data_IF_543678276063
#
_entry.id   IF_543678276063
#
_cell.length_a   1.000
_cell.length_b   1.000
_cell.length_c   1.000
_cell.angle_alpha   90.00
_cell.angle_beta   90.00
_cell.angle_gamma   90.00
#
_symmetry.space_group_name_H-M   'P 1'
#
loop_
_entity.id
_entity.type
_entity.pdbx_description
1 polymer ?
#
# COMPACT_ATOMS: atom_id res chain seq x y z
N UNK A 1 19.43 -14.61 -18.03
CA UNK A 1 19.45 -13.54 -16.56
C UNK A 1 19.62 -12.32 -16.96
N UNK A 2 18.82 -11.57 -15.90
CA UNK A 2 19.19 -10.23 -15.39
C UNK A 2 17.88 -9.50 -16.70
N UNK A 3 17.12 -8.93 -15.53
CA UNK A 3 17.28 -7.30 -15.82
C UNK A 3 16.23 -6.84 -14.73
N UNK A 4 16.84 -6.35 -13.76
CA UNK A 4 16.40 -5.63 -12.80
C UNK A 4 15.82 -3.86 -12.98
N UNK A 5 14.92 -3.96 -13.47
CA UNK A 5 14.63 -1.90 -13.77
C UNK A 5 14.86 -0.87 -12.62
N UNK A 6 15.88 -0.46 -12.57
CA UNK A 6 16.07 0.77 -12.01
C UNK A 6 15.19 1.93 -11.90
N UNK A 7 14.32 2.18 -11.59
CA UNK A 7 13.12 3.31 -11.17
C UNK A 7 13.93 4.69 -10.72
N UNK A 8 14.44 5.21 -11.91
CA UNK A 8 14.85 6.51 -11.97
C UNK A 8 13.80 7.83 -10.75
N UNK A 9 15.42 8.25 -9.88
CA UNK A 9 15.19 9.40 -9.34
C UNK A 9 14.35 10.55 -9.43
N UNK A 10 13.57 10.92 -8.91
CA UNK A 10 13.21 12.59 -8.72
C UNK A 10 13.10 13.17 -8.57
N UNK A 11 13.80 14.65 -8.65
CA UNK A 11 14.85 15.58 -8.24
C UNK A 11 13.83 16.69 -7.06
N UNK A 12 14.29 16.37 -5.76
CA UNK A 12 13.35 17.35 -5.11
C UNK A 12 14.08 18.89 -5.48
N UNK A 13 13.10 19.67 -5.59
CA UNK A 13 12.98 21.16 -5.78
C UNK A 13 13.32 21.79 -4.30
N UNK A 14 14.15 22.90 -4.14
CA UNK A 14 14.63 23.46 -3.39
C UNK A 14 13.48 24.15 -1.89
N UNK A 15 13.61 23.60 -1.18
CA UNK A 15 12.96 24.00 0.43
C UNK A 15 13.86 24.59 1.30
N UNK A 16 14.29 26.04 1.56
CA UNK A 16 14.89 26.44 2.28
C UNK A 16 14.82 26.34 3.73
N UNK A 17 15.77 25.88 4.60
CA UNK A 17 15.20 25.14 6.00
C UNK A 17 16.19 26.20 6.62
N UNK A 18 15.71 27.25 7.50
CA UNK A 18 16.05 27.93 8.12
C UNK A 18 16.43 27.44 9.40
N UNK A 19 17.57 27.18 10.05
CA UNK A 19 18.43 26.57 11.16
C UNK A 19 17.64 26.75 12.21
N UNK A 20 17.11 26.10 13.34
CA UNK A 20 16.84 26.41 14.61
C UNK A 20 18.01 25.17 15.47
N UNK A 21 18.40 25.58 16.53
CA UNK A 21 19.75 24.94 17.18
C UNK A 21 19.13 23.84 17.80
N UNK A 22 20.20 22.90 17.94
CA UNK A 22 20.74 21.52 18.58
C UNK A 22 19.50 21.20 19.55
N UNK A 23 19.35 19.59 19.53
CA UNK A 23 19.27 18.84 20.40
C UNK A 23 20.18 17.46 19.79
N UNK A 24 21.15 17.31 20.83
CA UNK A 24 22.34 16.22 20.93
C UNK A 24 21.08 14.43 21.36
N UNK A 25 21.13 13.68 20.19
CA UNK A 25 20.63 12.74 20.74
C UNK A 25 20.93 11.78 20.01
N UNK A 26 22.42 11.29 20.45
CA UNK A 26 22.91 9.92 19.78
C UNK A 26 21.81 8.65 19.75
N UNK A 27 21.46 8.54 18.88
CA UNK A 27 20.55 7.94 18.06
C UNK A 27 20.75 7.33 17.22
N UNK A 28 21.73 6.29 16.67
CA UNK A 28 21.91 6.23 15.85
C UNK A 28 20.59 4.92 15.26
N UNK A 29 19.90 5.86 14.08
CA UNK A 29 18.74 4.86 13.47
C UNK A 29 19.86 3.88 12.95
N UNK A 30 19.56 2.73 13.64
CA UNK A 30 19.26 1.20 12.71
C UNK A 30 18.54 1.15 12.11
N UNK A 31 18.42 1.54 10.85
CA UNK A 31 17.54 1.09 9.56
C UNK A 31 17.14 -0.14 9.44
N UNK A 32 16.67 -0.56 10.23
CA UNK A 32 15.40 -1.26 10.22
C UNK A 32 14.92 -1.52 9.41
N UNK A 33 15.73 -1.66 7.60
CA UNK A 33 14.46 -1.40 7.01
C UNK A 33 13.20 -2.42 7.21
N UNK A 34 12.20 -1.89 7.82
CA UNK A 34 10.81 -2.60 8.41
C UNK A 34 10.19 -3.14 6.81
N UNK A 35 10.97 -3.70 6.20
CA UNK A 35 10.32 -4.15 4.61
C UNK A 35 9.19 -4.40 4.91
N UNK A 36 8.07 -4.11 4.10
CA UNK A 36 6.70 -4.93 4.17
C UNK A 36 6.82 -6.14 3.09
N UNK A 37 6.08 -7.38 4.20
CA UNK A 37 6.40 -8.49 3.45
C UNK A 37 5.10 -8.17 2.50
N UNK A 38 5.34 -9.12 0.90
CA UNK A 38 4.37 -8.97 0.13
C UNK A 38 4.62 -10.30 -0.67
N UNK A 39 3.76 -11.29 0.03
CA UNK A 39 3.57 -12.42 -0.66
C UNK A 39 2.58 -13.43 -1.53
N UNK A 40 2.91 -14.08 -1.97
CA UNK A 40 2.02 -15.10 -3.12
C UNK A 40 1.39 -16.23 -2.07
N UNK A 41 -0.27 -15.78 -1.67
CA UNK A 41 -0.90 -16.63 -1.22
C UNK A 41 -2.18 -17.80 -1.77
N UNK A 42 -1.77 -17.31 -3.43
CA UNK A 42 -2.66 -17.77 -4.39
C UNK A 42 -2.54 -19.24 -4.06
N UNK A 43 -4.49 -19.71 -3.60
CA UNK A 43 -3.97 -21.67 -4.10
C UNK A 43 -4.64 -21.63 -5.53
N UNK A 44 -4.76 -23.33 -5.70
CA UNK A 44 -4.98 -23.50 -7.17
C UNK A 44 -6.36 -22.66 -6.85
N UNK A 45 -7.49 -23.63 -6.21
CA UNK A 45 -8.66 -22.65 -6.75
C UNK A 45 -9.14 -21.30 -6.44
N UNK A 46 -7.88 -20.40 -6.50
CA UNK A 46 -8.17 -19.34 -5.94
C UNK A 46 -8.44 -18.61 -7.12
N UNK A 47 -9.76 -18.04 -7.60
CA UNK A 47 -11.03 -17.04 -8.24
C UNK A 47 -9.71 -15.79 -8.92
N UNK A 48 -8.96 -15.75 -7.95
CA UNK A 48 -8.23 -14.05 -7.84
C UNK A 48 -7.02 -14.40 -7.84
N UNK A 49 -5.42 -13.05 -8.15
CA UNK A 49 -4.48 -13.39 -7.28
C UNK A 49 -4.30 -12.92 -6.16
N UNK A 50 -3.94 -13.93 -4.98
CA UNK A 50 -4.17 -13.41 -3.56
C UNK A 50 -2.61 -13.07 -2.85
N UNK A 51 -2.30 -11.97 -2.32
CA UNK A 51 -1.13 -11.44 -2.41
C UNK A 51 -1.45 -10.95 -0.52
N UNK A 52 -0.72 -11.65 0.46
CA UNK A 52 -0.35 -10.95 1.82
C UNK A 52 0.45 -10.54 2.02
N UNK A 53 0.17 -9.43 3.03
CA UNK A 53 1.09 -8.69 3.56
C UNK A 53 1.03 -8.14 5.13
N UNK A 54 1.99 -7.72 5.32
CA UNK A 54 2.47 -7.40 7.25
C UNK A 54 1.12 -6.04 7.52
N UNK A 55 1.72 -5.58 6.50
CA UNK A 55 1.29 -3.79 6.37
C UNK A 55 -0.75 -4.33 7.01
N UNK A 56 -0.69 -3.14 8.32
CA UNK A 56 -1.81 -3.04 8.61
C UNK A 56 -2.71 -2.07 7.39
N UNK A 57 -4.20 -2.57 7.34
CA UNK A 57 -5.39 -1.08 6.63
C UNK A 57 -4.34 -0.07 7.07
N UNK A 58 -4.46 0.92 8.37
CA UNK A 58 -4.41 1.99 8.66
C UNK A 58 -2.82 2.53 7.69
N UNK A 59 -1.83 1.64 7.85
CA UNK A 59 -0.24 1.66 6.98
C UNK A 59 -0.59 2.08 5.65
N UNK A 60 -1.06 1.23 5.26
CA UNK A 60 -1.66 0.84 3.69
C UNK A 60 -2.50 1.92 3.20
N UNK A 61 -3.42 2.51 3.98
CA UNK A 61 -4.39 3.66 3.42
C UNK A 61 -3.42 5.00 3.61
N UNK A 62 -2.42 4.83 4.72
CA UNK A 62 -1.12 6.15 5.22
C UNK A 62 -0.46 5.92 3.43
N UNK A 63 0.17 4.71 3.22
CA UNK A 63 1.02 4.96 2.18
C UNK A 63 0.33 5.31 1.11
N UNK A 64 -0.70 4.91 0.53
CA UNK A 64 -1.88 5.04 -0.25
C UNK A 64 -1.69 6.99 -0.66
N UNK A 65 -1.90 7.17 0.13
CA UNK A 65 -2.66 9.15 0.51
C UNK A 65 -1.32 9.70 0.38
N UNK A 66 0.13 9.36 1.04
CA UNK A 66 1.05 9.98 1.10
C UNK A 66 1.94 9.88 -0.32
N UNK A 67 1.62 8.47 -0.77
CA UNK A 67 2.00 8.25 -2.44
C UNK A 67 0.76 9.09 -3.72
N UNK A 68 0.18 9.49 -3.68
CA UNK A 68 -0.74 10.64 -3.77
C UNK A 68 -2.00 10.06 -4.48
N UNK A 69 -2.05 8.95 -4.23
CA UNK A 69 -3.54 8.58 -4.28
C UNK A 69 -4.89 9.37 -3.53
N UNK A 70 -5.85 9.45 -5.07
CA UNK A 70 -7.16 10.66 -4.68
C UNK A 70 -7.56 9.37 -3.64
N UNK A 71 -8.19 9.74 -2.81
CA UNK A 71 -8.87 8.84 -1.49
C UNK A 71 -10.85 9.58 -1.41
N UNK A 72 -11.61 8.40 -1.73
CA UNK A 72 -13.19 8.61 -1.67
C UNK A 72 -13.49 7.87 -0.49
N UNK A 73 -15.17 7.74 -0.24
CA UNK A 73 -15.28 6.63 0.43
C UNK A 73 -16.89 6.60 -0.45
N UNK A 74 -17.18 4.85 -0.34
CA UNK A 74 -18.43 4.73 -1.18
C UNK A 74 -19.30 5.57 -0.79
N UNK A 75 -20.72 5.24 -0.98
CA UNK A 75 -21.89 5.88 -0.61
C UNK A 75 -22.44 5.09 0.71
N UNK A 76 -22.16 4.01 1.03
CA UNK A 76 -22.64 3.04 2.43
C UNK A 76 -21.41 2.94 3.73
N UNK A 77 -20.81 4.26 3.39
CA UNK A 77 -19.37 4.21 4.27
C UNK A 77 -18.55 3.58 4.38
N UNK A 78 -18.67 2.38 3.87
CA UNK A 78 -17.99 0.96 4.25
C UNK A 78 -16.81 0.36 3.78
N UNK A 79 -16.30 1.50 2.45
CA UNK A 79 -15.06 1.33 1.46
C UNK A 79 -14.51 2.55 1.30
N UNK A 80 -13.33 2.03 1.66
CA UNK A 80 -12.51 3.47 1.13
C UNK A 80 -12.06 2.86 -0.20
N UNK A 81 -12.23 3.96 -0.92
CA UNK A 81 -11.97 3.88 -2.07
C UNK A 81 -10.09 4.60 -2.58
N UNK A 82 -9.11 4.24 -3.42
CA UNK A 82 -7.91 5.40 -3.75
C UNK A 82 -7.85 5.49 -5.26
N UNK A 83 -8.11 6.50 -6.08
CA UNK A 83 -7.52 5.82 -6.89
C UNK A 83 -6.38 6.64 -7.80
N UNK A 84 -5.89 6.19 -9.02
CA UNK A 84 -4.98 6.97 -9.50
C UNK A 84 -4.68 6.59 -10.79
N UNK A 85 -4.43 7.53 -11.81
CA UNK A 85 -4.45 7.35 -13.07
C UNK A 85 -5.14 5.99 -13.76
N UNK A 86 -6.71 5.59 -13.28
CA UNK A 86 -7.24 4.94 -14.07
C UNK A 86 -7.37 3.81 -12.72
N UNK A 87 -6.22 3.64 -12.54
CA UNK A 87 -6.04 1.96 -11.43
C UNK A 87 -7.03 2.67 -9.98
N UNK A 88 -7.10 1.24 -9.44
CA UNK A 88 -8.30 1.30 -8.30
C UNK A 88 -7.79 0.31 -7.03
N UNK A 89 -7.77 1.07 -5.59
CA UNK A 89 -7.72 0.18 -4.76
C UNK A 89 -9.34 0.48 -3.99
N UNK A 90 -9.98 -0.84 -3.62
CA UNK A 90 -10.80 -1.00 -2.85
C UNK A 90 -10.83 -1.56 -1.44
N UNK A 91 -10.69 -1.04 -0.48
CA UNK A 91 -10.38 -1.35 0.93
C UNK A 91 -11.44 -1.53 1.91
N UNK A 92 -11.58 -2.51 2.03
CA UNK A 92 -12.88 -2.83 2.85
C UNK A 92 -12.27 -3.60 4.38
N UNK A 93 -12.84 -3.22 5.40
CA UNK A 93 -12.86 -3.45 7.17
C UNK A 93 -12.77 -4.83 7.07
N UNK A 94 -13.60 -6.09 6.63
CA UNK A 94 -14.21 -7.53 6.71
C UNK A 94 -14.63 -7.74 5.66
N UNK A 95 -13.86 -8.99 5.52
CA UNK A 95 -13.84 -9.73 3.74
C UNK A 95 -14.84 -10.91 4.70
N UNK A 96 -15.87 -11.35 4.27
CA UNK A 96 -16.77 -12.50 5.19
C UNK A 96 -16.11 -13.40 5.01
N UNK A 97 -15.41 -14.19 3.79
CA UNK A 97 -14.64 -15.18 4.02
C UNK A 97 -12.94 -15.27 4.61
N UNK A 98 -12.61 -13.91 4.82
CA UNK A 98 -10.85 -14.09 5.22
C UNK A 98 -11.04 -13.56 6.43
N UNK A 99 -12.02 -13.11 7.45
CA UNK A 99 -12.09 -12.50 8.67
C UNK A 99 -11.20 -11.21 9.33
N UNK A 100 -10.90 -10.67 8.24
CA UNK A 100 -10.02 -9.64 8.26
C UNK A 100 -9.99 -8.66 7.07
N UNK A 101 -9.00 -7.72 7.30
CA UNK A 101 -9.31 -6.48 5.80
C UNK A 101 -8.33 -6.57 4.88
N UNK A 102 -8.90 -6.02 3.77
CA UNK A 102 -8.92 -6.48 2.62
C UNK A 102 -8.63 -5.51 1.42
N UNK A 103 -7.49 -5.39 0.37
CA UNK A 103 -7.43 -4.37 -0.61
C UNK A 103 -8.01 -4.79 -2.04
N UNK A 104 -9.12 -4.63 -2.28
CA UNK A 104 -8.87 -5.13 -3.90
C UNK A 104 -8.49 -4.18 -5.08
N UNK A 105 -7.58 -4.68 -5.85
CA UNK A 105 -6.51 -3.82 -6.42
C UNK A 105 -7.51 -4.42 -7.89
N UNK A 106 -8.16 -2.85 -9.12
CA UNK A 106 -8.07 -2.75 -10.04
C UNK A 106 -7.19 -2.58 -11.19
N UNK A 107 -6.92 -2.75 -12.04
CA UNK A 107 -6.15 -2.67 -13.08
C UNK A 107 -6.89 -1.14 -14.04
N UNK A 108 -6.07 0.06 -14.51
CA UNK A 108 -6.21 0.90 -14.94
C UNK A 108 -7.95 0.07 -16.29
N UNK A 109 -8.70 1.03 -16.14
CA UNK A 109 -10.20 1.07 -17.11
C UNK A 109 -10.10 -0.76 -16.77
N UNK A 110 -10.11 -1.40 -15.80
CA UNK A 110 -10.64 -2.67 -16.03
C UNK A 110 -11.72 -2.76 -15.05
N UNK A 111 -12.72 -3.42 -14.62
CA UNK A 111 -14.01 -3.57 -13.86
C UNK A 111 -13.75 -4.81 -13.39
N UNK A 112 -12.82 -5.52 -13.51
CA UNK A 112 -12.49 -6.81 -12.84
C UNK A 112 -11.47 -6.69 -12.11
N UNK A 113 -11.48 -7.05 -10.71
CA UNK A 113 -10.63 -7.31 -9.83
C UNK A 113 -9.19 -8.36 -10.74
N UNK A 114 -8.00 -7.41 -10.25
CA UNK A 114 -7.18 -8.40 -10.63
C UNK A 114 -6.48 -9.11 -9.57
N UNK A 115 -6.65 -8.33 -8.16
CA UNK A 115 -5.30 -8.75 -7.27
C UNK A 115 -6.38 -8.69 -5.97
N UNK A 116 -6.25 -9.37 -5.08
CA UNK A 116 -6.83 -9.66 -3.91
C UNK A 116 -5.51 -8.97 -2.50
N UNK A 117 -5.42 -8.15 -1.96
CA UNK A 117 -4.49 -8.22 -0.76
C UNK A 117 -4.69 -8.03 0.32
N UNK A 118 -4.67 -9.34 1.53
CA UNK A 118 -4.99 -9.36 2.15
C UNK A 118 -4.20 -8.57 3.21
N UNK A 119 -4.28 -7.66 4.29
CA UNK A 119 -3.62 -7.00 5.29
C UNK A 119 -3.60 -7.48 6.66
N UNK A 120 -2.21 -6.58 7.13
CA UNK A 120 -1.96 -7.51 8.52
C UNK A 120 -2.11 -9.03 9.28
N UNK A 121 -1.86 -9.46 7.77
CA UNK A 121 -1.93 -11.45 7.82
C UNK A 121 -0.75 -11.87 8.04
N UNK A 122 0.60 -11.23 7.11
CA UNK A 122 1.44 -12.12 7.88
C UNK A 122 2.61 -11.81 8.94
N UNK A 123 2.69 -12.38 9.92
CA UNK A 123 3.46 -11.54 11.20
C UNK A 123 4.83 -12.64 10.21
#
# INVERSE_FOLDING_TARGET
>A
MKKYIALVLFIFLAFTITTVASASGAGGSSWKNNVSKYENIKNSDSRYNNRGTNVTKNEFERNLSTSGWNKSTSKDGKVNIYDRNGAKYAIRDNAKSTSGPTADYYKANSKKIDTKIRLGTTK
#
